data_IF_409868332581
#
_entry.id   IF_409868332581
#
_cell.length_a   1.000
_cell.length_b   1.000
_cell.length_c   1.000
_cell.angle_alpha   90.00
_cell.angle_beta   90.00
_cell.angle_gamma   90.00
#
_symmetry.space_group_name_H-M   'P 1'
#
loop_
_entity.id
_entity.type
_entity.pdbx_description
1 polymer ?
#
# COMPACT_ATOMS: atom_id res chain seq x y z
N UNK A 1 -46.59 -55.01 12.48
CA UNK A 1 -45.14 -54.09 12.83
C UNK A 1 -44.75 -53.39 11.57
N UNK A 2 -45.05 -52.06 11.44
CA UNK A 2 -44.48 -51.75 10.14
C UNK A 2 -43.81 -50.36 10.80
N UNK A 3 -42.41 -50.66 11.24
CA UNK A 3 -42.05 -49.48 11.23
C UNK A 3 -41.69 -48.45 10.14
N UNK A 4 -42.29 -47.27 10.97
CA UNK A 4 -42.40 -46.07 10.31
C UNK A 4 -40.53 -45.22 10.42
N UNK A 5 -40.13 -45.03 8.87
CA UNK A 5 -39.01 -44.22 8.90
C UNK A 5 -39.12 -42.59 8.79
N UNK A 6 -39.37 -42.00 9.90
CA UNK A 6 -39.38 -40.75 9.37
C UNK A 6 -38.26 -39.81 8.91
N UNK A 7 -37.98 -39.98 8.12
CA UNK A 7 -36.99 -38.84 7.20
C UNK A 7 -36.94 -37.76 8.15
N UNK A 8 -35.59 -36.97 8.13
CA UNK A 8 -35.33 -35.95 9.14
C UNK A 8 -36.24 -34.88 7.87
N UNK A 9 -36.82 -34.37 7.88
CA UNK A 9 -37.51 -33.25 7.41
C UNK A 9 -36.51 -31.68 7.77
N UNK A 10 -36.28 -30.73 6.82
CA UNK A 10 -35.38 -30.06 6.84
C UNK A 10 -35.95 -28.98 7.25
N UNK A 11 -35.51 -28.50 8.48
CA UNK A 11 -36.11 -27.69 9.28
C UNK A 11 -35.67 -26.36 9.18
N UNK A 12 -36.50 -25.25 8.85
CA UNK A 12 -35.84 -23.72 8.50
C UNK A 12 -34.63 -23.62 9.29
N UNK A 13 -34.25 -23.94 10.84
CA UNK A 13 -33.34 -23.49 11.29
C UNK A 13 -32.25 -23.95 10.45
N UNK A 14 -32.56 -25.33 10.07
CA UNK A 14 -31.21 -25.80 9.47
C UNK A 14 -30.80 -25.32 8.22
N UNK A 15 -31.68 -24.58 7.13
CA UNK A 15 -31.51 -23.78 6.28
C UNK A 15 -30.48 -22.80 6.59
N UNK A 16 -30.94 -22.04 7.76
CA UNK A 16 -30.71 -20.63 8.19
C UNK A 16 -29.25 -21.03 8.68
N UNK A 17 -28.95 -21.90 9.15
CA UNK A 17 -27.48 -22.04 9.47
C UNK A 17 -26.32 -22.60 8.67
N UNK A 18 -26.93 -23.24 7.45
CA UNK A 18 -26.69 -23.84 6.07
C UNK A 18 -26.17 -22.10 5.44
N UNK A 19 -27.19 -21.20 5.53
CA UNK A 19 -27.02 -19.95 4.78
C UNK A 19 -25.51 -18.75 5.87
N UNK A 20 -25.82 -19.51 6.94
CA UNK A 20 -24.96 -18.87 7.80
C UNK A 20 -23.26 -18.84 7.55
N UNK A 21 -23.16 -20.17 7.67
CA UNK A 21 -22.24 -21.15 6.98
C UNK A 21 -21.30 -21.02 5.88
N UNK A 22 -22.65 -20.71 5.27
CA UNK A 22 -21.83 -20.27 3.59
C UNK A 22 -21.57 -18.76 3.30
N UNK A 23 -22.12 -17.91 4.19
CA UNK A 23 -21.92 -16.67 4.28
C UNK A 23 -20.22 -16.30 5.02
N UNK A 24 -20.49 -17.06 5.99
CA UNK A 24 -19.17 -16.91 6.84
C UNK A 24 -17.61 -17.56 5.62
N UNK A 25 -17.93 -18.55 5.45
CA UNK A 25 -16.83 -19.24 4.12
C UNK A 25 -16.43 -18.28 2.91
N UNK A 26 -17.38 -17.52 2.58
CA UNK A 26 -17.43 -16.38 1.38
C UNK A 26 -16.30 -15.01 1.72
N UNK A 27 -16.83 -14.66 3.49
CA UNK A 27 -15.95 -13.88 4.20
C UNK A 27 -14.85 -13.89 4.11
N UNK A 28 -14.14 -15.39 4.54
CA UNK A 28 -12.84 -15.73 5.05
C UNK A 28 -12.29 -16.29 3.89
N UNK A 29 -12.56 -16.54 3.07
CA UNK A 29 -12.18 -16.42 1.43
C UNK A 29 -11.64 -15.42 0.86
N UNK A 30 -12.59 -14.58 0.87
CA UNK A 30 -12.45 -12.49 0.56
C UNK A 30 -11.02 -12.16 1.43
N UNK A 31 -11.18 -12.19 3.13
CA UNK A 31 -10.29 -11.75 3.85
C UNK A 31 -8.85 -12.84 3.57
N UNK A 32 -9.12 -13.95 3.21
CA UNK A 32 -7.87 -14.70 2.78
C UNK A 32 -7.05 -14.01 1.17
N UNK A 33 -7.90 -13.99 0.30
CA UNK A 33 -7.43 -13.34 -0.61
C UNK A 33 -6.72 -11.86 -0.46
N UNK A 34 -7.82 -11.02 0.14
CA UNK A 34 -6.84 -10.12 0.62
C UNK A 34 -5.27 -9.80 1.43
N UNK A 35 -5.88 -10.86 1.99
CA UNK A 35 -4.41 -10.92 2.66
C UNK A 35 -2.66 -11.27 2.13
N UNK A 36 -3.62 -12.38 0.98
CA UNK A 36 -2.17 -12.88 0.28
C UNK A 36 -1.70 -11.87 -0.66
N UNK A 37 -2.97 -10.48 -1.19
CA UNK A 37 -2.18 -9.79 -2.18
C UNK A 37 -1.23 -8.68 -1.06
N UNK A 38 -1.49 -8.53 0.05
CA UNK A 38 -0.65 -7.20 0.67
C UNK A 38 0.59 -8.00 1.18
N UNK A 39 0.55 -9.57 1.22
CA UNK A 39 2.01 -10.36 1.56
C UNK A 39 3.17 -10.06 0.21
N UNK A 40 2.05 -10.39 -1.09
CA UNK A 40 3.26 -10.42 -2.08
C UNK A 40 3.51 -9.01 -2.75
N UNK A 41 2.52 -7.75 -2.13
CA UNK A 41 3.58 -6.45 -2.34
C UNK A 41 4.30 -6.37 -0.82
N UNK A 42 4.44 -7.18 0.15
CA UNK A 42 5.32 -6.68 0.85
C UNK A 42 6.53 -6.98 0.53
N UNK A 43 6.53 -8.52 0.09
CA UNK A 43 7.84 -8.79 -0.31
C UNK A 43 8.38 -8.59 -2.11
N UNK A 44 7.70 -7.95 -2.63
CA UNK A 44 8.09 -7.05 -3.97
C UNK A 44 9.03 -5.61 -3.18
N UNK A 45 8.18 -5.05 -2.17
CA UNK A 45 9.02 -3.74 -1.38
C UNK A 45 10.20 -4.37 -0.66
N UNK A 46 10.48 -5.68 -0.27
CA UNK A 46 11.66 -6.15 0.26
C UNK A 46 12.69 -6.70 -0.58
N UNK A 47 12.16 -6.82 -1.67
CA UNK A 47 13.18 -7.26 -2.92
C UNK A 47 13.66 -6.21 -2.98
N UNK A 48 12.84 -5.09 -3.42
CA UNK A 48 13.51 -3.56 -4.32
C UNK A 48 14.30 -3.15 -3.07
N UNK A 49 14.27 -3.52 -1.51
CA UNK A 49 15.31 -2.70 -0.58
C UNK A 49 16.54 -3.60 -0.40
N UNK A 50 16.78 -4.63 -0.92
CA UNK A 50 17.38 -5.32 -1.15
C UNK A 50 18.41 -5.60 -2.18
N UNK A 51 17.88 -5.14 -3.20
CA UNK A 51 18.43 -4.86 -4.28
C UNK A 51 19.56 -3.41 -4.61
N UNK A 52 19.13 -2.42 -3.34
CA UNK A 52 18.99 -1.08 -3.68
C UNK A 52 20.83 -0.78 -2.75
N UNK A 53 21.55 -1.57 -2.35
CA UNK A 53 22.52 -1.75 -1.81
C UNK A 53 23.82 -1.88 -1.92
N UNK A 54 23.90 -2.51 -3.26
CA UNK A 54 25.16 -2.61 -4.05
C UNK A 54 25.51 -1.61 -5.33
N UNK A 55 26.07 -0.12 -5.13
CA UNK A 55 27.46 0.11 -5.84
C UNK A 55 27.77 1.02 -5.23
N UNK A 56 28.77 1.35 -4.58
CA UNK A 56 29.62 2.82 -3.60
C UNK A 56 30.72 3.02 -4.62
N UNK A 57 31.05 3.71 -4.99
CA UNK A 57 32.14 4.70 -5.63
C UNK A 57 32.57 4.04 -7.29
N UNK A 58 32.57 5.14 -7.99
CA UNK A 58 33.12 5.08 -9.21
C UNK A 58 32.84 6.00 -10.62
N UNK A 59 33.51 7.12 -10.37
CA UNK A 59 33.87 8.05 -11.46
C UNK A 59 34.24 7.71 -13.32
N UNK A 60 33.19 8.63 -13.59
CA UNK A 60 33.02 8.35 -15.11
C UNK A 60 32.23 7.98 -15.98
N UNK A 61 31.84 8.12 -17.75
CA UNK A 61 32.15 8.78 -18.44
C UNK A 61 30.63 9.18 -19.47
N UNK A 62 30.86 10.21 -19.85
CA UNK A 62 29.58 10.92 -21.08
C UNK A 62 29.27 9.48 -21.69
N UNK A 63 28.20 9.46 -22.13
CA UNK A 63 27.79 8.69 -23.70
C UNK A 63 26.87 9.53 -23.37
N UNK A 64 27.27 10.33 -24.98
CA UNK A 64 26.33 11.15 -25.90
C UNK A 64 25.38 10.06 -26.18
N UNK A 65 24.28 9.97 -26.31
CA UNK A 65 23.24 8.89 -27.29
C UNK A 65 22.35 10.10 -27.57
N UNK A 66 22.69 11.07 -28.90
CA UNK A 66 20.92 11.45 -29.62
C UNK A 66 20.58 9.92 -29.91
N UNK A 67 18.98 9.41 -29.78
CA UNK A 67 18.39 8.96 -30.13
C UNK A 67 17.21 8.85 -28.97
N UNK A 68 16.68 9.91 -29.09
CA UNK A 68 14.99 9.23 -28.70
C UNK A 68 13.66 10.48 -29.34
N UNK A 69 13.87 10.58 -30.79
CA UNK A 69 12.92 11.30 -31.36
C UNK A 69 12.28 10.30 -31.84
N UNK A 70 11.10 10.06 -30.96
CA UNK A 70 9.92 9.77 -31.48
C UNK A 70 8.63 9.24 -30.64
N UNK A 71 8.64 9.80 -29.42
CA UNK A 71 7.55 9.38 -28.15
C UNK A 71 7.47 10.99 -28.14
N UNK A 72 6.59 11.76 -28.44
CA UNK A 72 5.57 12.78 -27.98
C UNK A 72 4.68 12.23 -26.76
N UNK A 73 5.29 12.02 -25.74
CA UNK A 73 4.14 11.70 -24.83
C UNK A 73 3.03 12.92 -25.02
N UNK A 74 2.04 11.96 -25.34
CA UNK A 74 0.13 13.24 -25.37
C UNK A 74 0.91 14.10 -24.27
N UNK A 75 0.62 15.56 -24.27
CA UNK A 75 1.14 16.58 -23.40
C UNK A 75 -0.08 16.60 -23.13
N UNK A 76 -0.59 15.84 -21.71
CA UNK A 76 -1.61 15.69 -20.83
C UNK A 76 -1.23 16.91 -19.91
N UNK A 77 -2.37 18.41 -20.22
CA UNK A 77 -2.34 19.22 -19.29
C UNK A 77 -3.07 19.02 -17.83
N UNK A 78 -2.07 18.65 -16.75
CA UNK A 78 -2.90 18.08 -15.63
C UNK A 78 -2.95 19.24 -14.82
N UNK A 79 -3.83 19.19 -13.97
CA UNK A 79 -4.34 20.42 -12.72
C UNK A 79 -3.42 20.82 -12.29
N UNK A 80 -3.46 22.17 -11.66
CA UNK A 80 -2.20 23.05 -10.94
C UNK A 80 -2.20 22.20 -9.92
N UNK A 81 -0.80 21.51 -9.81
CA UNK A 81 -0.26 20.67 -8.25
C UNK A 81 -0.04 19.53 -8.93
N UNK A 82 -0.77 18.93 -10.00
CA UNK A 82 -0.33 17.72 -10.26
C UNK A 82 0.28 17.36 -11.15
N UNK A 83 1.27 15.62 -11.44
CA UNK A 83 2.39 15.25 -12.82
C UNK A 83 1.84 14.33 -13.02
N UNK A 84 2.24 13.65 -14.14
CA UNK A 84 2.37 12.39 -14.97
C UNK A 84 2.63 11.54 -13.49
N UNK A 85 3.11 11.68 -12.45
CA UNK A 85 3.03 10.53 -11.43
C UNK A 85 1.99 10.07 -10.76
N UNK A 86 1.21 11.77 -10.28
CA UNK A 86 0.32 11.42 -9.71
C UNK A 86 -0.93 10.66 -10.39
N UNK A 87 -1.17 10.67 -11.95
CA UNK A 87 -2.11 9.78 -12.56
C UNK A 87 -1.68 7.79 -12.51
N UNK A 88 -2.01 7.72 -11.38
CA UNK A 88 -1.92 6.08 -11.47
C UNK A 88 -2.57 5.22 -12.23
N UNK A 89 -3.35 5.75 -12.97
CA UNK A 89 -3.81 5.12 -14.27
C UNK A 89 -3.51 4.66 -15.35
N UNK A 90 -2.96 6.14 -15.63
CA UNK A 90 -2.43 6.64 -16.85
C UNK A 90 -3.41 7.17 -17.75
N UNK A 91 -4.90 7.41 -17.82
CA UNK A 91 -5.60 8.06 -18.19
C UNK A 91 -5.83 9.60 -18.28
N UNK A 92 -4.76 10.04 -18.22
CA UNK A 92 -4.74 11.15 -18.49
C UNK A 92 -5.41 12.41 -17.63
N UNK A 93 -6.35 11.74 -16.54
CA UNK A 93 -7.27 12.66 -15.97
C UNK A 93 -6.99 12.56 -14.24
N UNK A 94 -6.84 13.47 -13.74
CA UNK A 94 -6.87 12.88 -12.16
C UNK A 94 -8.38 12.76 -11.73
N UNK A 95 -8.24 11.93 -10.99
CA UNK A 95 -9.78 11.50 -10.91
C UNK A 95 -9.94 11.77 -9.33
N UNK A 96 -11.20 11.75 -8.45
CA UNK A 96 -10.98 12.22 -7.20
C UNK A 96 -10.21 11.16 -6.11
N UNK A 97 -10.14 9.95 -6.47
CA UNK A 97 -9.48 9.02 -5.98
C UNK A 97 -7.65 9.33 -5.88
N UNK A 98 -7.72 9.97 -6.90
CA UNK A 98 -5.63 10.14 -6.78
C UNK A 98 -5.56 11.32 -6.23
N UNK A 99 -6.46 12.02 -6.45
CA UNK A 99 -6.38 13.59 -5.76
C UNK A 99 -6.28 13.25 -4.10
N UNK A 100 -7.73 12.64 -3.58
CA UNK A 100 -7.30 12.05 -2.26
C UNK A 100 -5.93 11.43 -1.82
N UNK A 101 -5.59 10.25 -2.36
CA UNK A 101 -4.48 9.59 -2.39
C UNK A 101 -2.72 10.53 -2.26
N UNK A 102 -3.08 11.37 -2.72
CA UNK A 102 -1.70 12.61 -2.97
C UNK A 102 -2.13 13.39 -1.81
N UNK A 103 -3.31 14.11 -1.17
CA UNK A 103 -3.10 14.66 -0.39
C UNK A 103 -2.98 13.86 1.31
N UNK A 104 -3.60 12.25 1.33
CA UNK A 104 -2.77 11.47 1.87
C UNK A 104 -1.77 11.28 2.48
N UNK A 105 -0.82 10.90 1.34
CA UNK A 105 0.31 11.01 1.45
C UNK A 105 1.03 11.96 1.58
N UNK A 106 0.94 13.33 1.57
CA UNK A 106 1.39 14.26 2.42
C UNK A 106 1.03 14.86 3.52
N UNK A 107 0.09 14.47 4.04
CA UNK A 107 -0.21 14.25 5.40
C UNK A 107 0.76 13.58 6.35
N UNK A 108 0.70 12.24 5.77
CA UNK A 108 1.93 11.20 6.36
C UNK A 108 3.13 11.78 6.35
N UNK A 109 3.71 12.36 5.37
CA UNK A 109 4.95 13.41 4.79
C UNK A 109 5.41 14.63 6.33
N UNK A 110 4.18 14.85 6.60
CA UNK A 110 4.06 16.07 7.40
C UNK A 110 4.19 15.82 8.37
N UNK A 111 3.41 14.57 8.69
CA UNK A 111 3.47 13.78 10.23
C UNK A 111 4.78 13.43 10.38
N UNK A 112 5.30 12.77 9.55
CA UNK A 112 6.40 11.56 9.70
C UNK A 112 7.69 13.10 10.00
N UNK A 113 7.36 13.78 9.24
CA UNK A 113 8.47 15.48 9.71
C UNK A 113 8.49 16.15 10.98
N UNK A 114 7.03 16.20 11.34
CA UNK A 114 6.83 16.83 12.53
C UNK A 114 7.00 15.84 14.01
N UNK A 115 7.33 14.71 13.86
CA UNK A 115 7.52 13.63 14.58
C UNK A 115 8.99 13.01 15.07
N UNK A 116 9.57 13.50 13.45
CA UNK A 116 11.48 13.63 13.71
C UNK A 116 11.87 14.65 14.74
N UNK A 117 10.85 15.51 14.32
CA UNK A 117 11.18 16.70 15.22
C UNK A 117 11.27 16.94 16.52
N UNK A 118 10.23 16.53 16.82
CA UNK A 118 10.00 16.00 18.21
C UNK A 118 11.18 15.51 18.91
N UNK A 119 11.20 13.84 17.87
CA UNK A 119 11.87 13.16 18.51
C UNK A 119 13.37 13.56 18.84
N UNK A 120 14.10 14.56 17.80
CA UNK A 120 15.54 14.97 17.99
C UNK A 120 15.16 16.07 19.59
N UNK A 121 14.08 16.96 19.27
CA UNK A 121 14.00 17.83 20.63
C UNK A 121 13.79 16.91 21.84
N UNK A 122 13.35 16.01 22.11
CA UNK A 122 13.29 15.17 22.75
C UNK A 122 14.98 14.64 23.71
N UNK A 123 15.37 14.25 22.19
CA UNK A 123 17.09 13.27 22.70
C UNK A 123 17.94 15.00 23.15
N UNK A 124 17.80 16.12 22.15
CA UNK A 124 18.80 17.14 22.43
C UNK A 124 18.20 16.87 24.21
N UNK A 125 17.07 17.35 24.81
CA UNK A 125 16.96 17.80 26.01
C UNK A 125 18.04 16.85 26.72
N UNK A 126 17.14 15.15 26.81
CA UNK A 126 17.88 14.42 27.45
C UNK A 126 19.41 14.34 27.80
N UNK A 127 20.08 13.90 26.35
CA UNK A 127 21.40 14.63 26.10
C UNK A 127 22.09 14.97 27.32
N UNK A 128 21.21 16.31 27.59
CA UNK A 128 21.98 17.47 28.31
C UNK A 128 21.78 16.77 29.85
N UNK A 129 21.24 16.21 30.04
CA UNK A 129 20.38 15.97 31.57
C UNK A 129 21.64 14.86 31.64
N UNK A 130 21.73 13.92 30.94
CA UNK A 130 23.15 12.64 31.34
C UNK A 130 24.67 12.90 31.11
N UNK A 131 24.39 14.49 30.46
CA UNK A 131 25.89 14.60 30.65
C UNK A 131 26.39 15.64 31.87
N UNK A 132 25.48 15.40 32.65
CA UNK A 132 25.82 16.05 34.45
C UNK A 132 26.47 14.86 35.14
N UNK A 133 26.36 13.52 34.81
CA UNK A 133 27.12 12.49 35.65
C UNK A 133 28.29 11.95 35.42
N UNK A 134 29.53 12.72 34.90
CA UNK A 134 30.64 12.10 34.58
C UNK A 134 31.91 13.21 35.16
#
# INVERSE_FOLDING_TARGET
DREVKIEPTDNEDTKKAKKQKLSQILVDHYITNQRTKVIKQEEKIKRKLISGNEEDSSEEELVSSKNDSWIKSPKVDYPAGFTADDDLDGDGIIDPLESQIKIECRKQEIQAHVDTKIKRAYYSKFRKEVDFHH
#
